data_IF_884047686696
#
_entry.id   IF_884047686696
#
_cell.length_a   1.000
_cell.length_b   1.000
_cell.length_c   1.000
_cell.angle_alpha   90.00
_cell.angle_beta   90.00
_cell.angle_gamma   90.00
#
_symmetry.space_group_name_H-M   'P 1'
#
loop_
_entity.id
_entity.type
_entity.pdbx_description
1 polymer ?
#
# COMPACT_ATOMS: atom_id res chain seq x y z
N UNK A 1 25.91 -3.09 25.27
CA UNK A 1 26.58 -2.98 23.71
C UNK A 1 25.35 -2.97 22.88
N UNK A 2 26.41 -2.11 21.67
CA UNK A 2 25.11 -1.71 20.79
C UNK A 2 24.89 -2.86 19.53
N UNK A 3 23.78 -3.44 19.68
CA UNK A 3 23.18 -3.57 18.44
C UNK A 3 23.86 -2.62 17.30
N UNK A 4 24.18 -2.22 16.55
CA UNK A 4 23.81 -1.99 15.34
C UNK A 4 23.39 -2.91 14.44
N UNK A 5 22.23 -2.62 14.34
CA UNK A 5 20.94 -2.75 13.57
C UNK A 5 21.43 -2.53 12.27
N UNK A 6 22.43 -3.16 11.19
CA UNK A 6 22.46 -2.92 10.09
C UNK A 6 21.43 -2.20 9.51
N UNK A 7 20.73 -1.03 8.97
CA UNK A 7 19.47 -0.73 8.45
C UNK A 7 20.37 -1.46 6.88
N UNK A 8 19.51 -2.27 6.41
CA UNK A 8 19.30 -2.85 5.41
C UNK A 8 18.77 -2.06 4.37
N UNK A 9 18.78 -1.33 3.35
CA UNK A 9 18.58 -0.34 2.35
C UNK A 9 18.34 -1.33 0.92
N UNK A 10 16.88 -1.74 0.44
CA UNK A 10 16.40 -2.90 -0.80
C UNK A 10 15.37 -1.92 -1.34
N UNK A 11 15.74 -2.32 -2.85
CA UNK A 11 15.20 -1.64 -3.67
C UNK A 11 13.84 -2.55 -3.87
N UNK A 12 12.53 -2.21 -4.28
CA UNK A 12 11.60 -3.25 -4.99
C UNK A 12 11.27 -1.91 -5.88
N UNK A 13 10.46 -3.24 -7.12
CA UNK A 13 9.48 -2.74 -7.72
C UNK A 13 8.28 -2.37 -7.09
N UNK A 14 7.17 -1.52 -7.70
CA UNK A 14 5.66 -1.73 -7.01
C UNK A 14 4.80 -2.81 -7.50
N UNK A 15 5.85 -3.85 -7.82
CA UNK A 15 5.29 -5.12 -8.56
C UNK A 15 6.16 -6.43 -8.39
N UNK A 16 6.73 -6.41 -7.31
CA UNK A 16 7.56 -7.18 -6.58
C UNK A 16 7.51 -9.10 -6.99
N UNK A 17 8.33 -9.53 -7.05
CA UNK A 17 8.39 -10.64 -6.87
C UNK A 17 8.55 -11.34 -5.49
N UNK A 18 7.82 -12.46 -5.99
CA UNK A 18 7.56 -13.59 -4.51
C UNK A 18 9.43 -13.35 -3.28
N UNK A 19 9.98 -13.68 -4.74
CA UNK A 19 11.91 -13.78 -4.30
C UNK A 19 12.64 -12.67 -3.93
N UNK A 20 11.97 -11.03 -4.06
CA UNK A 20 11.90 -10.17 -3.65
C UNK A 20 11.69 -9.65 -2.51
N UNK A 21 10.20 -10.52 -2.15
CA UNK A 21 9.46 -10.19 -1.27
C UNK A 21 10.34 -10.74 0.16
N UNK A 22 10.55 -11.98 0.15
CA UNK A 22 11.46 -12.99 0.47
C UNK A 22 12.46 -12.50 1.35
N UNK A 23 13.45 -11.41 0.90
CA UNK A 23 14.01 -10.92 0.99
C UNK A 23 14.12 -10.11 2.58
N UNK A 24 12.86 -9.28 2.50
CA UNK A 24 12.14 -8.08 3.39
C UNK A 24 12.40 -8.60 4.82
N UNK A 25 13.22 -7.85 5.88
CA UNK A 25 13.07 -8.13 7.36
C UNK A 25 12.70 -7.00 7.75
N UNK A 26 11.98 -7.07 8.86
CA UNK A 26 11.74 -6.03 9.88
C UNK A 26 12.98 -4.92 10.00
N UNK A 27 12.53 -3.69 9.77
CA UNK A 27 13.45 -2.45 10.31
C UNK A 27 13.85 -2.34 8.61
N UNK A 28 14.03 -3.35 7.29
CA UNK A 28 14.42 -2.85 5.91
C UNK A 28 14.26 -1.37 5.61
N UNK A 29 14.87 -0.79 5.26
CA UNK A 29 14.49 0.60 4.69
C UNK A 29 14.71 0.20 2.78
N UNK A 30 12.92 0.59 2.34
CA UNK A 30 12.54 0.01 1.30
C UNK A 30 12.57 1.42 0.29
N UNK A 31 13.48 1.33 -0.61
CA UNK A 31 12.54 2.32 -1.80
C UNK A 31 11.68 1.75 -2.76
N UNK A 32 11.05 2.17 -3.41
CA UNK A 32 10.22 1.58 -4.17
C UNK A 32 10.15 2.19 -5.29
N UNK A 33 10.81 1.59 -6.49
CA UNK A 33 10.27 1.99 -8.05
C UNK A 33 9.03 1.49 -8.61
N UNK A 34 8.09 2.33 -9.12
CA UNK A 34 7.19 2.08 -9.93
C UNK A 34 6.13 3.12 -9.55
N UNK A 35 4.67 2.78 -10.18
CA UNK A 35 3.45 2.85 -10.23
C UNK A 35 2.71 2.46 -8.91
N UNK A 36 2.73 3.45 -7.72
CA UNK A 36 1.64 2.84 -6.58
C UNK A 36 0.52 3.56 -6.50
N UNK A 37 -0.49 3.03 -6.09
CA UNK A 37 -2.28 3.85 -5.96
C UNK A 37 -2.84 3.95 -4.22
N UNK A 38 -3.22 4.82 -4.18
CA UNK A 38 -3.77 5.11 -3.03
C UNK A 38 -4.97 4.70 -2.40
N UNK A 39 -5.28 3.86 -2.02
CA UNK A 39 -6.85 3.63 -1.11
C UNK A 39 -6.96 3.52 0.22
N UNK A 40 -8.11 4.28 0.94
CA UNK A 40 -8.44 3.86 2.02
C UNK A 40 -9.97 3.20 1.80
N UNK A 41 -10.56 3.50 2.98
CA UNK A 41 -11.65 2.89 3.42
C UNK A 41 -12.90 3.37 2.45
N UNK A 42 -12.77 4.67 1.77
CA UNK A 42 -13.78 4.88 1.09
C UNK A 42 -13.54 4.34 -0.19
N UNK A 43 -12.52 4.28 -0.88
CA UNK A 43 -12.55 3.07 -2.04
C UNK A 43 -12.52 1.80 -1.61
N UNK A 44 -12.38 1.68 -0.94
CA UNK A 44 -12.30 -0.09 -0.43
C UNK A 44 -14.37 -0.04 -0.42
N UNK A 45 -15.02 0.62 0.45
CA UNK A 45 -15.96 0.26 0.05
C UNK A 45 -16.92 0.45 -0.81
N UNK A 46 -16.45 1.55 -1.82
CA UNK A 46 -16.73 1.68 -3.05
C UNK A 46 -17.09 0.26 -3.58
N UNK A 47 -15.47 -0.28 -3.66
CA UNK A 47 -14.84 -1.42 -4.82
C UNK A 47 -15.45 -2.71 -4.36
N UNK A 48 -15.64 -2.63 -3.06
CA UNK A 48 -16.25 -4.01 -2.34
C UNK A 48 -17.26 -4.31 -2.05
N UNK A 49 -18.04 -3.58 -1.62
CA UNK A 49 -19.42 -3.14 -1.42
C UNK A 49 -20.30 -2.11 -2.30
N UNK A 50 -19.71 -1.67 -2.74
CA UNK A 50 -20.86 -0.77 -3.79
C UNK A 50 -20.09 -1.37 -5.48
N UNK A 51 -19.06 -2.45 -5.96
CA UNK A 51 -18.88 -3.41 -6.81
C UNK A 51 -18.06 -2.02 -8.10
N UNK A 52 -18.12 -1.19 -7.34
CA UNK A 52 -17.37 0.14 -8.25
C UNK A 52 -16.34 -0.61 -8.74
N UNK A 53 -15.85 0.06 -10.34
CA UNK A 53 -14.30 -0.69 -11.03
C UNK A 53 -13.56 0.19 -10.87
N UNK A 54 -12.07 -0.70 -10.77
CA UNK A 54 -11.23 -0.06 -10.42
C UNK A 54 -10.23 0.50 -11.69
N UNK A 55 -9.99 1.91 -11.46
CA UNK A 55 -9.90 2.51 -13.22
C UNK A 55 -8.44 1.86 -13.28
N UNK A 56 -8.13 0.94 -12.95
CA UNK A 56 -6.21 0.63 -13.44
C UNK A 56 -6.07 -1.23 -13.40
N UNK A 57 -5.41 -1.45 -13.99
CA UNK A 57 -5.23 -3.22 -14.30
C UNK A 57 -4.22 -3.65 -12.88
N UNK A 58 -5.01 -4.18 -11.94
CA UNK A 58 -4.34 -4.88 -10.76
C UNK A 58 -4.00 -6.32 -11.17
N UNK A 59 -2.95 -7.21 -10.15
CA UNK A 59 -1.76 -6.20 -9.81
C UNK A 59 -0.76 -5.95 -11.15
N UNK A 60 -1.13 -6.15 -12.74
CA UNK A 60 -0.55 -5.87 -13.34
C UNK A 60 0.37 -4.25 -13.23
N UNK A 61 -0.29 -3.25 -13.40
CA UNK A 61 0.15 -2.27 -13.48
C UNK A 61 0.67 -1.59 -11.91
N UNK A 62 0.22 -2.44 -11.03
CA UNK A 62 0.71 -2.09 -9.17
C UNK A 62 0.50 -3.13 -8.18
N UNK A 63 1.06 -3.49 -7.56
CA UNK A 63 0.50 -4.71 -6.69
C UNK A 63 1.10 -3.81 -4.72
N UNK A 64 0.90 -2.59 -5.24
CA UNK A 64 1.42 -1.59 -3.81
C UNK A 64 0.18 -0.85 -3.77
N UNK A 65 -0.32 -0.66 -2.66
CA UNK A 65 -1.03 0.20 -1.93
C UNK A 65 -0.76 1.04 -0.77
N UNK A 66 -1.15 2.62 -1.18
CA UNK A 66 -0.57 3.27 -0.11
C UNK A 66 -1.51 3.81 0.78
N UNK A 67 -1.75 3.82 2.29
CA UNK A 67 -2.55 4.05 2.89
C UNK A 67 -2.85 5.19 2.69
N UNK A 68 -3.44 6.33 2.14
CA UNK A 68 -3.25 8.04 2.06
C UNK A 68 -4.60 7.87 0.89
N UNK A 69 -4.78 9.38 1.82
CA UNK A 69 -5.79 10.42 1.04
C UNK A 69 -4.54 11.51 0.36
N UNK A 70 -4.28 11.71 -0.60
CA UNK A 70 -3.44 12.94 -0.77
C UNK A 70 -4.14 14.54 -1.37
N UNK A 71 -3.79 15.38 -0.36
CA UNK A 71 -3.81 16.42 -0.71
C UNK A 71 -3.63 16.91 -2.63
N UNK A 72 -5.22 17.10 -2.73
CA UNK A 72 -4.78 17.54 -4.14
C UNK A 72 -5.76 18.66 -4.65
N UNK A 73 -5.12 19.99 -5.76
CA UNK A 73 -5.81 20.94 -6.08
C UNK A 73 -5.96 20.36 -7.59
N UNK A 74 -7.32 20.69 -7.93
CA UNK A 74 -7.70 20.65 -9.52
C UNK A 74 -7.34 22.10 -10.15
N UNK A 75 -6.48 22.16 -11.30
CA UNK A 75 -5.68 23.16 -12.14
C UNK A 75 -7.41 23.60 -13.24
N UNK A 76 -7.16 24.87 -13.75
CA UNK A 76 -8.41 24.86 -14.65
C UNK A 76 -8.24 23.77 -16.19
N UNK A 77 -7.43 23.50 -16.31
CA UNK A 77 -6.87 22.46 -17.11
C UNK A 77 -7.43 20.98 -17.40
N UNK A 78 -7.33 20.71 -15.93
CA UNK A 78 -8.25 19.68 -15.25
C UNK A 78 -7.07 18.66 -14.39
N UNK A 79 -5.63 19.20 -14.31
CA UNK A 79 -4.39 19.07 -13.75
C UNK A 79 -4.49 18.86 -12.69
N UNK A 80 -3.67 17.60 -12.20
CA UNK A 80 -3.64 17.80 -10.68
C UNK A 80 -2.57 18.38 -10.22
N UNK A 81 -2.29 19.13 -9.08
CA UNK A 81 -1.14 19.43 -8.23
C UNK A 81 -1.11 18.92 -7.19
N UNK A 82 0.05 18.28 -6.56
CA UNK A 82 -0.09 17.10 -5.41
C UNK A 82 0.35 18.03 -4.48
N UNK A 83 -0.21 18.07 -2.94
CA UNK A 83 0.07 18.43 -2.27
C UNK A 83 0.85 17.57 -0.84
N UNK A 84 0.60 17.87 0.18
CA UNK A 84 1.26 16.75 1.02
C UNK A 84 0.85 15.19 0.81
N UNK A 85 1.73 14.29 0.90
CA UNK A 85 1.11 12.51 0.55
C UNK A 85 2.20 12.13 2.15
N UNK A 86 0.75 11.64 2.56
CA UNK A 86 1.41 11.42 3.95
C UNK A 86 0.50 9.68 4.51
N UNK A 87 1.11 8.70 4.89
CA UNK A 87 0.41 7.72 5.48
C UNK A 87 -0.51 7.89 6.51
N UNK A 88 -1.48 7.35 6.61
CA UNK A 88 -2.46 6.96 7.58
C UNK A 88 -2.69 5.54 8.34
N UNK A 89 -3.28 5.90 9.29
CA UNK A 89 -3.09 4.52 10.52
C UNK A 89 -4.00 3.34 9.42
N UNK A 90 -3.31 1.81 9.37
CA UNK A 90 -4.11 0.77 8.31
C UNK A 90 -5.26 -0.01 9.09
N UNK A 91 -5.09 0.36 11.03
CA UNK A 91 -5.82 -0.41 11.41
C UNK A 91 -7.84 -0.36 11.22
N UNK A 92 -7.99 0.96 11.09
CA UNK A 92 -9.51 0.93 10.35
C UNK A 92 -9.93 0.12 9.03
N UNK A 93 -8.97 -0.04 8.74
CA UNK A 93 -9.19 -0.62 7.64
C UNK A 93 -9.19 -2.29 7.41
N UNK A 94 -8.93 -2.64 8.44
CA UNK A 94 -7.85 -4.07 8.45
C UNK A 94 -9.41 -5.06 7.72
N UNK A 95 -10.45 -4.53 8.35
CA UNK A 95 -11.40 -5.72 7.96
C UNK A 95 -11.95 -5.78 6.54
N UNK A 96 -11.25 -4.96 5.64
CA UNK A 96 -11.63 -5.01 3.94
C UNK A 96 -9.95 -5.96 3.72
N UNK A 97 -9.26 -5.69 3.89
CA UNK A 97 -8.07 -6.10 3.51
C UNK A 97 -8.16 -7.62 3.10
N UNK A 98 -8.22 -8.70 3.86
CA UNK A 98 -8.02 -10.05 2.87
C UNK A 98 -8.71 -10.17 1.95
N UNK A 99 -10.04 -9.29 1.60
CA UNK A 99 -10.81 -9.44 0.42
C UNK A 99 -10.49 -8.07 -0.63
N UNK A 100 -9.56 -7.41 -0.28
CA UNK A 100 -9.08 -6.45 -0.84
C UNK A 100 -7.94 -6.61 -1.71
N UNK A 101 -7.01 -6.93 -0.80
CA UNK A 101 -6.08 -8.42 -1.06
C UNK A 101 -5.72 -9.68 -2.05
N UNK A 102 -7.03 -10.23 -1.93
CA UNK A 102 -7.42 -11.31 -2.79
C UNK A 102 -7.92 -10.72 -4.37
N UNK A 103 -8.69 -9.71 -4.10
CA UNK A 103 -9.22 -9.02 -5.65
C UNK A 103 -8.22 -8.30 -6.43
N UNK A 104 -7.64 -7.86 -5.49
CA UNK A 104 -6.40 -6.82 -6.26
C UNK A 104 -4.98 -7.61 -6.59
N UNK A 105 -4.62 -8.56 -6.06
CA UNK A 105 -3.60 -9.33 -5.83
C UNK A 105 -2.28 -7.96 -5.66
N UNK A 106 -2.80 -7.39 -4.67
CA UNK A 106 -1.92 -6.17 -3.80
C UNK A 106 -0.88 -7.60 -3.04
N UNK A 107 0.65 -7.05 -2.69
CA UNK A 107 1.88 -7.26 -2.09
C UNK A 107 2.28 -6.73 -1.10
N UNK A 108 2.05 -5.19 -1.28
CA UNK A 108 3.04 -3.93 -0.14
C UNK A 108 1.60 -3.23 -0.13
N UNK A 109 1.43 -3.01 1.44
CA UNK A 109 0.69 -2.15 1.64
C UNK A 109 1.46 -0.97 2.76
N UNK A 110 1.56 0.24 2.87
CA UNK A 110 2.43 1.38 2.76
C UNK A 110 1.19 1.84 3.67
N UNK A 111 1.46 2.25 4.96
CA UNK A 111 0.60 2.78 5.85
C UNK A 111 1.14 2.97 7.27
N UNK A 112 0.75 3.49 8.09
CA UNK A 112 1.05 3.97 9.60
C UNK A 112 0.81 2.24 11.07
N UNK A 113 0.38 1.20 10.24
CA UNK A 113 0.15 -0.04 10.92
C UNK A 113 -1.05 0.23 12.02
N UNK A 114 -0.97 -0.27 13.23
CA UNK A 114 -1.75 -0.26 14.28
C UNK A 114 -2.63 -1.43 14.21
N UNK A 115 -2.94 -2.43 13.24
CA UNK A 115 -3.70 -3.42 12.93
C UNK A 115 -2.91 -4.53 14.34
N UNK A 116 -4.01 -5.34 14.42
CA UNK A 116 -3.47 -6.34 15.49
C UNK A 116 -2.52 -7.56 14.85
N UNK A 117 -2.12 -8.46 15.55
CA UNK A 117 -0.90 -9.45 15.42
C UNK A 117 -1.43 -10.16 14.43
N UNK A 118 -2.65 -10.61 15.18
CA UNK A 118 -3.47 -11.69 14.26
C UNK A 118 -3.70 -11.37 13.09
N UNK A 119 -4.39 -9.73 12.32
CA UNK A 119 -4.13 -9.51 11.43
C UNK A 119 -2.98 -9.90 10.47
N UNK A 120 -2.08 -9.57 10.94
CA UNK A 120 -0.52 -9.30 10.41
C UNK A 120 -0.31 -10.73 10.03
N UNK A 121 -0.16 -11.68 10.88
CA UNK A 121 -0.04 -13.15 10.58
C UNK A 121 -1.04 -13.58 9.25
N UNK A 122 -2.51 -13.04 9.51
CA UNK A 122 -3.57 -13.73 8.58
C UNK A 122 -3.12 -13.31 7.40
N UNK A 123 -2.74 -11.98 7.56
CA UNK A 123 -3.20 -11.31 6.01
C UNK A 123 -1.63 -11.11 5.15
N UNK A 124 -0.36 -11.16 5.70
CA UNK A 124 0.97 -10.99 5.72
C UNK A 124 1.64 -12.18 5.97
#
# INVERSE_FOLDING_TARGET
MVNTLEQREIRLSTTPTPEALAELKLGSIVYLDGLLYTAREGVYMHVLEGKAKIPMELPRESATNFHCSPAARINDDGSFEMGAVTATASFRFAKWLPEWLAKTGTKLVIGKGGMTRKDYKNYF
#
